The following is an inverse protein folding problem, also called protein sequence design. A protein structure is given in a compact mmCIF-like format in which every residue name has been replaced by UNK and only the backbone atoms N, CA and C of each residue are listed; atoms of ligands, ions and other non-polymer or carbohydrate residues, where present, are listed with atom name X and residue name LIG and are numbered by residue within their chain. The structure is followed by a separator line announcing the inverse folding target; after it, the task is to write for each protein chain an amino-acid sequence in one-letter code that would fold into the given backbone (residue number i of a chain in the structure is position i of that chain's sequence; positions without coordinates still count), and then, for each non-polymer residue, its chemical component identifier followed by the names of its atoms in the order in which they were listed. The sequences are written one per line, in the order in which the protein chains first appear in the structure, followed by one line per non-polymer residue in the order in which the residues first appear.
data_IF_008965299426
#
_entry.id   IF_008965299426
#
_cell.length_a   1.000
_cell.length_b   1.000
_cell.length_c   1.000
_cell.angle_alpha   90.00
_cell.angle_beta   90.00
_cell.angle_gamma   90.00
#
_symmetry.space_group_name_H-M   'P 1'
#
loop_
_entity.id
_entity.type
_entity.pdbx_description
1 polymer ?
#
# COMPACT_ATOMS: atom_id res chain seq x y z
N UNK A 1 12.78 -1.05 -12.44
CA UNK A 1 11.87 -2.32 -12.54
C UNK A 1 11.13 -1.91 -11.53
N UNK A 2 9.74 -1.86 -11.92
CA UNK A 2 8.26 -1.82 -11.11
C UNK A 2 8.33 -2.43 -9.75
N UNK A 3 8.12 -1.64 -8.77
CA UNK A 3 8.28 -2.43 -7.32
C UNK A 3 6.65 -2.63 -6.67
N UNK A 4 6.27 -3.53 -6.89
CA UNK A 4 5.14 -3.86 -5.88
C UNK A 4 4.98 -4.28 -5.04
N UNK A 5 4.38 -4.17 -3.49
CA UNK A 5 4.34 -4.38 -2.30
C UNK A 5 2.86 -5.05 -2.09
N UNK A 6 3.08 -5.94 -1.19
CA UNK A 6 1.87 -6.71 -0.76
C UNK A 6 2.30 -6.62 1.05
N UNK A 7 1.07 -5.52 1.35
CA UNK A 7 1.30 -5.50 2.96
C UNK A 7 -0.31 -6.26 3.65
N UNK A 8 0.22 -6.78 4.13
CA UNK A 8 -0.62 -7.51 5.00
C UNK A 8 -0.86 -7.65 6.62
N UNK A 9 -2.29 -8.29 7.14
CA UNK A 9 -2.85 -8.75 8.68
C UNK A 9 -2.98 -9.62 8.44
N UNK A 10 -3.35 -10.77 9.04
CA UNK A 10 -3.58 -11.86 9.21
C UNK A 10 -3.80 -12.20 10.89
N UNK A 11 -4.68 -12.83 10.77
CA UNK A 11 -5.03 -13.86 12.50
C UNK A 11 -4.87 -15.49 12.16
N UNK A 12 -5.75 -15.78 11.02
CA UNK A 12 -6.03 -17.33 11.08
C UNK A 12 -5.34 -17.11 9.60
N UNK A 13 -4.32 -16.91 9.06
CA UNK A 13 -3.89 -17.40 7.84
C UNK A 13 -4.74 -17.27 6.44
N UNK A 14 -6.01 -17.04 6.44
CA UNK A 14 -6.64 -17.07 5.32
C UNK A 14 -6.26 -15.47 4.32
N UNK A 15 -6.04 -14.58 4.79
CA UNK A 15 -5.42 -13.36 4.42
C UNK A 15 -3.93 -13.85 3.56
N UNK A 16 -3.06 -14.60 4.24
CA UNK A 16 -1.69 -14.88 3.76
C UNK A 16 -1.76 -15.92 2.18
N UNK A 17 -2.93 -16.66 2.87
CA UNK A 17 -3.09 -17.31 1.55
C UNK A 17 -3.93 -16.85 0.30
N UNK A 18 -4.38 -15.81 0.51
CA UNK A 18 -4.98 -15.25 -0.58
C UNK A 18 -3.70 -14.65 -1.25
N UNK A 19 -2.72 -13.73 -0.55
CA UNK A 19 -1.87 -12.89 -0.80
C UNK A 19 -1.14 -13.90 -1.87
N UNK A 20 -0.79 -15.14 -1.35
CA UNK A 20 0.39 -15.86 -2.01
C UNK A 20 -0.39 -15.91 -3.72
N UNK A 21 -1.55 -16.24 -3.62
CA UNK A 21 -1.95 -15.88 -4.58
C UNK A 21 -2.41 -14.54 -5.92
N UNK A 22 -1.89 -13.80 -5.20
CA UNK A 22 -2.04 -12.29 -5.47
C UNK A 22 -0.40 -12.33 -5.99
N UNK A 23 0.71 -12.96 -4.85
CA UNK A 23 2.03 -13.01 -5.81
C UNK A 23 2.02 -13.54 -6.80
N UNK A 24 1.70 -14.61 -7.05
CA UNK A 24 1.43 -15.11 -8.33
C UNK A 24 1.16 -14.74 -9.73
N UNK A 25 0.51 -13.99 -9.06
CA UNK A 25 -0.01 -12.76 -10.11
C UNK A 25 0.29 -12.11 -10.78
N UNK A 26 1.40 -11.28 -9.71
CA UNK A 26 1.99 -10.22 -10.38
C UNK A 26 3.34 -10.42 -10.62
N UNK A 27 3.91 -11.72 -10.42
CA UNK A 27 5.17 -12.80 -11.09
C UNK A 27 4.50 -13.12 -12.37
N UNK A 28 3.49 -13.07 -12.87
CA UNK A 28 2.88 -13.92 -14.53
C UNK A 28 3.28 -12.70 -15.32
N UNK A 29 3.10 -11.25 -14.58
CA UNK A 29 3.05 -10.36 -15.63
C UNK A 29 4.63 -10.18 -16.47
N UNK A 30 5.72 -9.52 -15.78
CA UNK A 30 7.13 -9.52 -16.10
C UNK A 30 8.18 -10.07 -15.47
N UNK A 31 9.41 -10.48 -15.73
CA UNK A 31 10.23 -10.39 -14.95
C UNK A 31 10.91 -8.92 -14.65
N UNK A 32 10.72 -8.08 -14.80
CA UNK A 32 10.80 -6.57 -14.79
C UNK A 32 10.15 -5.71 -13.44
N UNK A 33 9.05 -6.59 -12.82
CA UNK A 33 8.03 -6.54 -11.66
C UNK A 33 8.70 -7.28 -10.26
N UNK A 34 9.14 -6.32 -9.56
CA UNK A 34 9.68 -7.15 -8.60
C UNK A 34 8.33 -7.16 -7.43
N UNK A 35 8.18 -7.84 -6.94
CA UNK A 35 6.84 -8.11 -5.86
C UNK A 35 7.72 -8.54 -4.04
N UNK A 36 7.71 -7.56 -3.06
CA UNK A 36 7.70 -7.97 -1.77
C UNK A 36 6.64 -8.24 -1.05
N UNK A 37 6.53 -9.25 -0.10
CA UNK A 37 5.39 -9.09 0.87
C UNK A 37 5.64 -9.40 2.37
N UNK A 38 4.79 -8.36 2.75
CA UNK A 38 4.95 -7.84 4.38
C UNK A 38 3.94 -7.92 5.26
N UNK A 39 4.16 -8.27 6.38
CA UNK A 39 3.19 -8.00 7.79
C UNK A 39 2.97 -6.81 8.04
N UNK A 40 2.05 -6.46 8.62
CA UNK A 40 1.79 -4.81 9.83
C UNK A 40 2.21 -6.05 11.13
N UNK A 41 2.43 -4.40 11.75
CA UNK A 41 2.70 -5.00 13.16
C UNK A 41 1.78 -5.70 14.19
N UNK A 42 1.78 -6.85 15.04
CA UNK A 42 0.70 -7.28 15.67
C UNK A 42 0.33 -6.43 16.99
N UNK A 43 -0.36 -6.05 17.32
CA UNK A 43 -0.86 -5.27 18.50
C UNK A 43 -1.59 -5.71 19.27
N UNK A 44 -1.92 -6.95 19.58
CA UNK A 44 -2.56 -7.89 20.67
C UNK A 44 -1.77 -8.51 21.37
N UNK A 45 -1.46 -8.58 22.65
CA UNK A 45 -0.55 -9.03 23.37
C UNK A 45 -0.29 -10.74 23.18
N UNK A 46 0.88 -11.75 23.55
CA UNK A 46 0.68 -12.55 23.03
C UNK A 46 -0.65 -13.85 23.74
N UNK A 47 -0.99 -13.91 24.79
CA UNK A 47 -1.84 -14.09 25.95
C UNK A 47 -2.77 -13.98 25.28
N UNK A 48 -3.54 -13.46 24.48
CA UNK A 48 -4.82 -12.99 23.92
C UNK A 48 -4.51 -13.79 22.44
N UNK A 49 -3.57 -13.22 21.97
CA UNK A 49 -3.44 -14.28 20.58
C UNK A 49 -3.70 -16.06 20.92
N UNK A 50 -2.57 -16.76 21.78
CA UNK A 50 -3.09 -17.89 22.40
C UNK A 50 -4.46 -18.15 22.56
N UNK A 51 -5.11 -17.41 23.79
CA UNK A 51 -6.83 -17.20 24.39
C UNK A 51 -7.40 -17.25 22.57
N UNK A 52 -7.12 -16.95 21.69
CA UNK A 52 -8.16 -16.86 20.44
C UNK A 52 -7.32 -18.05 19.84
N UNK A 53 -6.53 -19.05 19.62
CA UNK A 53 -6.39 -20.13 19.22
C UNK A 53 -5.39 -19.42 18.09
N UNK A 54 -5.01 -18.11 18.19
CA UNK A 54 -4.04 -17.59 16.75
C UNK A 54 -2.80 -18.62 16.21
N UNK A 55 -2.94 -19.08 15.22
CA UNK A 55 -2.18 -19.79 14.50
C UNK A 55 -0.44 -18.58 14.91
N UNK A 56 0.56 -19.57 14.11
CA UNK A 56 1.89 -18.67 14.16
C UNK A 56 1.36 -17.86 12.95
N UNK A 57 2.38 -16.79 13.32
CA UNK A 57 2.47 -15.77 12.18
C UNK A 57 3.06 -16.22 11.38
N UNK A 58 2.80 -16.09 9.58
CA UNK A 58 3.33 -16.46 8.18
C UNK A 58 5.23 -16.10 8.85
N UNK A 59 6.18 -16.32 8.22
CA UNK A 59 7.44 -16.18 8.31
C UNK A 59 8.07 -14.60 7.14
N UNK A 60 7.29 -13.64 7.25
CA UNK A 60 7.49 -12.66 6.53
C UNK A 60 7.75 -11.18 7.43
N UNK A 61 8.76 -10.32 6.86
CA UNK A 61 9.07 -9.46 7.01
C UNK A 61 7.97 -8.45 7.34
N UNK A 62 8.15 -7.89 8.76
CA UNK A 62 7.51 -6.86 9.08
C UNK A 62 7.84 -5.54 8.91
N UNK A 63 6.88 -4.85 8.20
CA UNK A 63 6.62 -3.46 7.31
C UNK A 63 6.82 -2.23 8.57
N UNK A 64 7.62 -1.26 7.38
CA UNK A 64 7.97 -0.41 8.76
C UNK A 64 7.17 0.98 7.53
N UNK A 65 6.46 2.00 8.28
CA UNK A 65 5.51 2.96 7.72
C UNK A 65 6.69 4.08 6.38
N UNK A 66 8.44 4.24 6.62
CA UNK A 66 9.19 4.32 5.59
C UNK A 66 9.10 3.50 4.40
N UNK A 67 9.35 2.18 4.50
CA UNK A 67 9.59 1.37 3.20
C UNK A 67 7.90 1.69 1.99
N UNK A 68 7.20 1.86 2.76
CA UNK A 68 6.10 2.22 1.63
C UNK A 68 6.28 3.32 0.88
N UNK A 69 7.62 3.91 0.77
CA UNK A 69 7.80 4.94 0.02
C UNK A 69 8.74 4.51 -1.27
N UNK A 70 8.74 3.20 -1.12
CA UNK A 70 9.70 2.30 -2.01
C UNK A 70 9.15 1.61 -3.25
N UNK A 71 7.72 1.49 -3.03
CA UNK A 71 6.64 1.23 -4.12
C UNK A 71 6.31 1.32 -5.33
N UNK A 72 5.71 1.24 -6.12
CA UNK A 72 5.38 1.96 -7.36
C UNK A 72 4.11 1.65 -6.98
N UNK A 73 3.71 0.75 -6.68
CA UNK A 73 2.28 0.10 -6.31
C UNK A 73 1.90 -0.84 -4.89
N UNK A 74 1.13 -0.66 -3.97
CA UNK A 74 0.89 -1.63 -2.71
C UNK A 74 -0.19 -2.42 -2.72
N UNK A 75 -0.75 -3.41 -2.64
CA UNK A 75 -1.63 -4.33 -2.45
C UNK A 75 -1.91 -4.75 -0.81
N UNK A 76 -3.17 -3.77 -0.45
CA UNK A 76 -3.29 -4.42 0.78
C UNK A 76 -4.47 -5.62 1.38
N UNK A 77 -3.65 -6.22 2.51
CA UNK A 77 -4.84 -7.10 2.11
C UNK A 77 -4.95 -7.19 3.65
N UNK A 78 -6.29 -7.68 4.46
CA UNK A 78 -6.40 -7.69 5.52
C UNK A 78 -8.10 -8.34 5.69
N UNK A 79 -8.00 -8.81 7.36
CA UNK A 79 -9.80 -9.26 7.75
C UNK A 79 -10.21 -8.42 7.98
N UNK A 80 -11.94 -8.30 7.61
CA UNK A 80 -12.78 -7.19 8.21
C UNK A 80 -12.77 -7.23 9.38
N UNK A 81 -13.02 -6.48 10.10
CA UNK A 81 -13.73 -6.03 11.64
C UNK A 81 -14.64 -4.99 11.72
N UNK A 82 -15.70 -5.62 11.11
CA UNK A 82 -17.14 -4.97 11.50
C UNK A 82 -17.26 -4.05 9.98
N UNK A 83 -16.61 -4.56 8.96
CA UNK A 83 -16.76 -3.86 7.91
C UNK A 83 -15.95 -3.05 7.58
N UNK A 84 -14.79 -2.64 8.43
CA UNK A 84 -13.77 -1.47 8.71
C UNK A 84 -12.38 -2.52 9.21
N UNK A 85 -10.77 -2.22 8.42
CA UNK A 85 -9.69 -2.31 8.43
C UNK A 85 -9.76 -2.65 10.50
N UNK A 86 -9.06 -4.07 10.65
CA UNK A 86 -8.68 -4.17 11.93
C UNK A 86 -7.58 -3.25 12.27
N UNK A 87 -7.72 -2.85 13.97
CA UNK A 87 -7.03 -1.98 14.72
C UNK A 87 -5.04 -2.25 14.48
N UNK A 88 -4.51 -3.42 13.86
CA UNK A 88 -3.49 -3.36 13.52
C UNK A 88 -3.13 -2.20 12.52
N UNK A 89 -4.39 -3.04 11.53
CA UNK A 89 -3.72 -2.26 10.05
C UNK A 89 -4.15 -0.57 10.50
N UNK A 90 -4.84 -0.31 11.13
CA UNK A 90 -5.66 1.27 11.21
C UNK A 90 -4.46 1.76 11.77
N UNK A 91 -3.64 1.13 13.37
CA UNK A 91 -2.57 1.89 13.66
C UNK A 91 -1.45 1.61 13.10
N UNK A 92 -1.52 1.08 12.27
CA UNK A 92 0.11 1.12 11.28
C UNK A 92 -0.21 2.23 9.91
N UNK A 93 -1.43 2.49 9.59
CA UNK A 93 -1.71 3.63 8.86
C UNK A 93 -1.80 4.83 9.48
N UNK A 94 -2.34 5.44 10.90
CA UNK A 94 -2.57 6.33 11.30
C UNK A 94 -0.74 6.29 11.80
N UNK A 95 -0.20 5.88 11.56
CA UNK A 95 1.50 6.15 11.73
C UNK A 95 2.33 6.87 10.50
N UNK A 96 1.73 6.99 9.54
CA UNK A 96 2.11 7.19 8.33
C UNK A 96 1.71 9.23 8.42
N UNK A 97 1.50 9.69 9.42
CA UNK A 97 0.97 11.19 9.04
C UNK A 97 2.17 11.98 8.48
N UNK A 98 3.76 11.66 8.54
CA UNK A 98 4.63 11.99 8.26
C UNK A 98 4.91 11.85 6.87
N UNK A 99 4.55 10.90 6.15
CA UNK A 99 4.33 10.52 4.78
C UNK A 99 3.06 11.50 4.34
N UNK A 100 1.91 11.36 4.35
CA UNK A 100 0.86 12.35 3.89
C UNK A 100 1.08 13.94 3.91
N UNK A 101 1.91 14.38 5.46
CA UNK A 101 2.52 15.91 5.13
C UNK A 101 3.57 15.95 4.36
N UNK A 102 4.28 15.08 4.03
CA UNK A 102 5.01 15.21 2.61
C UNK A 102 4.60 14.90 1.04
N UNK A 103 3.61 14.19 1.06
CA UNK A 103 2.90 14.10 -0.18
C UNK A 103 3.66 12.41 -0.61
N UNK A 104 4.28 11.70 0.01
CA UNK A 104 5.32 10.66 0.07
C UNK A 104 4.72 9.83 -0.89
N UNK A 105 3.39 9.65 -0.33
CA UNK A 105 3.02 8.30 -1.30
C UNK A 105 1.53 8.84 -2.30
N UNK A 106 1.48 10.00 -2.67
CA UNK A 106 1.04 10.77 -3.41
C UNK A 106 1.24 9.95 -5.03
N UNK A 107 0.47 9.95 -5.60
CA UNK A 107 0.61 8.82 -7.22
C UNK A 107 0.72 7.73 -7.38
N UNK A 108 1.37 6.95 -6.39
CA UNK A 108 1.42 5.81 -5.80
C UNK A 108 0.14 4.81 -6.34
N UNK A 109 0.43 3.41 -6.63
CA UNK A 109 -1.25 2.82 -7.05
C UNK A 109 -1.21 2.13 -5.61
N UNK A 110 -2.62 1.69 -4.91
CA UNK A 110 -3.46 1.12 -4.46
C UNK A 110 -4.26 -0.25 -4.65
N UNK A 111 -4.33 -1.07 -4.17
CA UNK A 111 -5.05 -2.15 -4.07
C UNK A 111 -5.94 -2.63 -2.88
N UNK A 112 -6.90 -3.32 -2.95
CA UNK A 112 -7.16 -4.07 -1.74
C UNK A 112 -7.40 -5.43 -1.69
N UNK A 113 -7.47 -6.60 -0.99
CA UNK A 113 -7.77 -7.96 -0.50
C UNK A 113 -8.83 -7.86 0.88
N UNK A 114 -9.29 -9.17 0.82
CA UNK A 114 -10.15 -8.72 2.90
C UNK A 114 -10.72 -10.53 2.63
N UNK A 115 -10.70 -10.36 4.31
CA UNK A 115 -11.74 -11.78 4.29
C UNK A 115 -12.84 -11.38 5.17
N UNK A 116 -13.74 -12.45 5.48
CA UNK A 116 -15.10 -11.81 6.25
C UNK A 116 -15.47 -13.42 6.53
N UNK A 117 -16.20 -13.47 7.74
CA UNK A 117 -16.59 -14.33 8.22
C UNK A 117 -17.84 -15.00 7.66
N UNK A 118 -19.01 -14.26 7.26
CA UNK A 118 -19.98 -14.07 6.30
C UNK A 118 -20.43 -13.46 4.79
N UNK A 119 -21.06 -14.08 4.50
CA UNK A 119 -21.24 -13.91 2.76
C UNK A 119 -21.25 -11.72 2.54
N UNK A 120 -21.84 -11.56 3.57
CA UNK A 120 -22.56 -9.63 3.44
C UNK A 120 -22.17 -9.04 4.36
N UNK A 121 -20.97 -9.85 5.67
CA UNK A 121 -20.38 -9.00 6.91
C UNK A 121 -18.88 -7.88 6.41
N UNK A 122 -19.35 -7.09 5.56
CA UNK A 122 -18.44 -6.52 4.71
C UNK A 122 -17.53 -7.15 3.69
N UNK A 123 -18.03 -7.64 3.04
CA UNK A 123 -17.45 -7.56 1.75
C UNK A 123 -16.89 -6.83 0.74
N UNK A 124 -17.90 -6.00 0.98
CA UNK A 124 -18.05 -4.48 0.30
C UNK A 124 -17.47 -3.05 1.23
N UNK A 125 -18.00 -3.16 2.15
CA UNK A 125 -17.69 -2.00 2.94
C UNK A 125 -16.77 -1.86 3.69
N UNK A 126 -15.84 -2.76 3.94
CA UNK A 126 -14.28 -2.94 4.23
C UNK A 126 -13.57 -1.95 3.37
N UNK A 127 -13.44 -2.36 1.84
CA UNK A 127 -12.95 -1.63 0.75
C UNK A 127 -13.60 -0.33 1.00
N UNK A 128 -14.44 -0.33 1.21
CA UNK A 128 -15.21 1.43 0.63
C UNK A 128 -14.51 2.09 2.05
N UNK A 129 -14.33 1.86 3.40
CA UNK A 129 -13.71 2.85 4.28
C UNK A 129 -12.17 2.54 4.03
N UNK A 130 -11.64 1.52 3.48
CA UNK A 130 -10.23 1.61 3.59
C UNK A 130 -9.99 2.45 2.51
N UNK A 131 -10.65 2.99 1.34
CA UNK A 131 -10.27 3.82 -0.23
C UNK A 131 -10.14 5.33 0.34
N UNK A 132 -10.74 5.49 1.53
CA UNK A 132 -10.47 6.69 2.22
C UNK A 132 -9.23 7.45 2.78
N UNK A 133 -8.73 6.59 2.94
CA UNK A 133 -7.12 6.26 3.26
C UNK A 133 -6.61 6.98 2.26
N UNK A 134 -6.35 6.29 1.22
CA UNK A 134 -5.98 6.33 -0.30
C UNK A 134 -5.99 7.51 -1.02
N UNK A 135 -7.77 8.06 -1.22
CA UNK A 135 -7.75 9.37 -0.94
C UNK A 135 -6.96 10.25 -0.06
N UNK A 136 -7.09 10.54 1.39
CA UNK A 136 -6.20 11.26 1.37
C UNK A 136 -4.96 11.44 1.57
N UNK A 137 -4.08 10.17 0.69
CA UNK A 137 -2.56 10.00 0.40
C UNK A 137 -2.55 10.25 -0.96
N UNK A 138 -3.89 10.66 -1.63
CA UNK A 138 -3.31 11.12 -3.07
C UNK A 138 -3.09 9.49 -3.68
N UNK A 139 -3.02 8.66 -3.48
CA UNK A 139 -3.18 7.37 -4.27
C UNK A 139 -4.15 7.26 -4.84
N UNK A 140 -3.59 6.28 -6.12
CA UNK A 140 -4.59 5.58 -7.20
C UNK A 140 -5.15 4.16 -6.72
N UNK A 141 -6.36 4.32 -6.62
CA UNK A 141 -6.94 3.24 -6.08
C UNK A 141 -7.77 2.65 -7.17
N UNK A 142 -6.89 1.34 -7.72
CA UNK A 142 -7.22 0.16 -9.06
C UNK A 142 -7.95 -1.11 -8.08
N UNK A 143 -9.18 -0.89 -8.68
CA UNK A 143 -10.21 -2.22 -8.39
C UNK A 143 -10.18 -3.47 -9.13
N UNK A 144 -10.62 -4.41 -8.90
CA UNK A 144 -10.51 -5.46 -9.88
C UNK A 144 -11.21 -5.66 -10.46
N UNK A 145 -10.47 -5.96 -11.60
CA UNK A 145 -11.68 -5.81 -13.27
C UNK A 145 -12.31 -6.25 -13.27
N UNK A 146 -13.26 -6.17 -13.87
CA UNK A 146 -14.48 -6.46 -14.56
C UNK A 146 -14.38 -7.79 -15.10
N UNK A 147 -15.55 -8.47 -15.30
CA UNK A 147 -15.15 -10.15 -15.62
C UNK A 147 -14.61 -11.33 -15.21
N UNK A 148 -14.43 -11.44 -14.17
CA UNK A 148 -13.95 -12.40 -13.56
C UNK A 148 -14.92 -13.46 -13.56
N UNK A 149 -14.49 -14.68 -14.15
CA UNK A 149 -15.80 -15.57 -14.36
C UNK A 149 -16.28 -16.42 -13.39
N UNK A 150 -16.23 -16.16 -12.27
CA UNK A 150 -16.82 -16.38 -11.23
C UNK A 150 -18.25 -15.59 -10.72
N UNK A 151 -17.86 -14.20 -10.60
CA UNK A 151 -18.76 -13.10 -9.53
C UNK A 151 -20.35 -12.95 -10.20
N UNK A 152 -20.52 -13.53 -11.35
CA UNK A 152 -21.78 -13.45 -11.92
C UNK A 152 -22.42 -15.15 -12.02
N UNK A 153 -21.95 -16.12 -11.01
CA UNK A 153 -22.20 -17.57 -11.13
C UNK A 153 -23.10 -17.57 -9.49
N UNK A 154 -24.21 -18.52 -9.33
CA UNK A 154 -24.35 -18.34 -7.68
C UNK A 154 -24.63 -20.25 -7.48
N UNK A 155 -23.89 -20.96 -8.20
CA UNK A 155 -23.70 -22.58 -7.83
C UNK A 155 -22.65 -23.00 -6.52
N UNK A 156 -21.90 -21.50 -6.34
CA UNK A 156 -21.07 -21.64 -5.23
C UNK A 156 -20.77 -19.90 -4.03
N UNK A 157 -20.92 -20.47 -2.88
CA UNK A 157 -20.72 -19.08 -2.14
C UNK A 157 -19.44 -18.46 -2.35
N UNK A 158 -18.66 -17.38 -2.58
CA UNK A 158 -17.68 -16.50 -2.77
C UNK A 158 -17.27 -14.99 -2.67
N UNK A 159 -16.35 -15.11 -1.98
CA UNK A 159 -15.54 -14.02 -1.15
C UNK A 159 -15.28 -12.99 -2.45
N UNK A 160 -15.41 -11.56 -2.07
CA UNK A 160 -14.71 -10.50 -2.96
C UNK A 160 -16.05 -9.85 -4.08
N UNK A 161 -15.49 -9.29 -4.79
CA UNK A 161 -15.99 -8.04 -5.61
C UNK A 161 -15.36 -7.22 -6.62
N UNK A 162 -16.17 -6.09 -7.34
CA UNK A 162 -15.39 -5.44 -7.50
C UNK A 162 -14.29 -4.67 -7.15
N UNK A 163 -14.62 -4.34 -5.69
CA UNK A 163 -13.99 -3.46 -4.73
C UNK A 163 -12.36 -4.51 -4.77
N UNK A 164 -12.33 -5.56 -4.78
CA UNK A 164 -10.93 -6.53 -4.67
C UNK A 164 -11.20 -8.00 -4.46
N UNK A 165 -10.28 -8.56 -4.67
CA UNK A 165 -10.56 -10.52 -4.28
C UNK A 165 -10.52 -10.42 -2.56
N UNK A 166 -11.24 -11.43 -2.67
CA UNK A 166 -11.70 -11.60 -1.06
C UNK A 166 -12.14 -13.29 -0.55
N UNK A 167 -11.95 -13.64 0.44
CA UNK A 167 -12.71 -14.69 0.44
C UNK A 167 -13.54 -14.44 1.65
N UNK A 168 -14.46 -15.96 2.14
CA UNK A 168 -15.08 -16.20 3.30
C UNK A 168 -14.89 -17.38 3.93
N UNK A 169 -14.90 -17.12 5.31
CA UNK A 169 -13.84 -18.26 6.39
C UNK A 169 -14.91 -19.08 6.89
N UNK A 170 -16.12 -18.56 6.73
CA UNK A 170 -17.33 -19.09 8.07
C UNK A 170 -17.03 -18.62 9.34
N UNK A 171 -18.14 -19.03 10.22
CA UNK A 171 -17.86 -18.29 11.59
C UNK A 171 -16.98 -18.62 12.64
N UNK A 172 -16.70 -20.19 11.90
CA UNK A 172 -15.65 -20.78 13.03
C UNK A 172 -14.16 -20.45 12.24
N UNK A 173 -14.33 -19.67 11.23
CA UNK A 173 -13.01 -19.65 10.31
C UNK A 173 -12.50 -20.79 9.87
N UNK A 174 -13.35 -22.04 9.91
CA UNK A 174 -13.15 -23.21 8.99
C UNK A 174 -13.32 -23.39 7.56
N UNK A 175 -13.75 -22.74 7.18
CA UNK A 175 -13.82 -22.87 5.16
C UNK A 175 -12.49 -22.38 5.09
N UNK A 176 -11.45 -23.12 3.92
CA UNK A 176 -10.48 -22.68 3.37
C UNK A 176 -11.18 -22.14 2.08
N UNK A 177 -9.96 -21.22 1.50
CA UNK A 177 -10.36 -20.49 0.21
C UNK A 177 -10.28 -21.13 -0.67
N UNK A 178 -11.67 -21.27 -1.28
CA UNK A 178 -11.97 -21.60 -2.85
C UNK A 178 -11.03 -21.75 -3.50
N UNK A 179 -11.35 -22.57 -5.21
CA UNK A 179 -10.46 -22.37 -6.16
C UNK A 179 -10.88 -21.40 -6.96
N UNK A 180 -12.05 -20.49 -7.11
CA UNK A 180 -12.60 -19.62 -7.35
C UNK A 180 -12.24 -18.23 -6.88
N UNK A 181 -12.29 -18.13 -5.59
CA UNK A 181 -11.45 -17.32 -4.65
C UNK A 181 -10.16 -17.00 -4.77
N UNK A 182 -8.96 -18.34 -4.72
CA UNK A 182 -7.43 -18.60 -5.74
C UNK A 182 -7.50 -17.99 -7.12
N UNK A 183 -8.59 -17.51 -7.68
CA UNK A 183 -8.13 -17.62 -9.07
C UNK A 183 -8.32 -16.26 -9.26
N UNK A 184 -9.57 -15.22 -8.96
CA UNK A 184 -9.72 -14.09 -8.34
C UNK A 184 -8.15 -13.10 -8.14
N UNK A 185 -7.70 -13.88 -6.76
CA UNK A 185 -6.43 -12.69 -6.31
C UNK A 185 -5.71 -12.95 -6.91
N UNK A 186 -5.82 -14.37 -8.24
CA UNK A 186 -4.22 -14.06 -9.37
C UNK A 186 -4.58 -13.33 -10.01
N UNK A 187 -5.97 -12.90 -10.80
CA UNK A 187 -6.12 -12.01 -11.77
C UNK A 187 -6.40 -11.26 -11.15
N UNK A 188 -6.36 -10.19 -9.60
CA UNK A 188 -6.18 -9.27 -9.47
C UNK A 188 -4.96 -8.79 -9.28
N UNK A 189 -4.15 -9.91 -9.11
CA UNK A 189 -2.31 -9.22 -8.97
C UNK A 189 -2.08 -9.15 -9.88
N UNK A 190 -2.43 -9.99 -11.11
CA UNK A 190 -2.03 -9.63 -12.71
C UNK A 190 -2.67 -8.11 -13.49
N UNK A 191 -3.48 -7.89 -13.41
CA UNK A 191 -4.82 -6.74 -13.53
C UNK A 191 -3.65 -5.28 -12.44
N UNK A 192 -3.16 -5.72 -11.51
CA UNK A 192 -2.79 -4.85 -11.02
C UNK A 192 -1.11 -4.36 -11.54
N UNK A 193 -0.62 -5.30 -11.42
CA UNK A 193 0.83 -5.47 -11.76
C UNK A 193 0.59 -4.92 -13.31
N UNK A 194 -0.08 -5.54 -14.40
CA UNK A 194 -0.20 -4.41 -15.63
C UNK A 194 -0.44 -3.15 -15.79
N UNK A 195 -1.65 -2.52 -15.02
CA UNK A 195 -2.05 -1.14 -14.46
C UNK A 195 -0.70 -0.27 -14.21
N UNK A 196 -0.36 -0.30 -12.87
CA UNK A 196 0.95 0.12 -12.33
C UNK A 196 2.65 0.22 -13.18
N UNK A 197 2.75 -1.15 -14.08
CA UNK A 197 3.88 -1.15 -15.37
C UNK A 197 3.13 0.10 -16.45
N UNK A 198 2.45 -0.21 -16.82
CA UNK A 198 1.79 0.37 -17.96
C UNK A 198 2.33 2.17 -17.56
N UNK A 199 1.22 2.72 -16.19
CA UNK A 199 1.62 4.28 -15.45
C UNK A 199 3.30 4.25 -15.66
N UNK A 200 4.35 2.75 -15.12
CA UNK A 200 5.40 3.86 -14.69
C UNK A 200 6.52 3.83 -15.95
N UNK A 201 5.94 2.78 -17.38
CA UNK A 201 6.60 3.26 -18.34
C UNK A 201 5.96 3.93 -18.77
N UNK A 202 4.40 4.71 -19.03
CA UNK A 202 4.43 5.90 -19.33
C UNK A 202 4.97 7.13 -18.90
N UNK A 203 5.14 6.84 -17.88
CA UNK A 203 5.36 8.49 -17.21
C UNK A 203 7.52 8.68 -17.75
N UNK A 204 8.04 7.14 -18.23
CA UNK A 204 9.45 7.22 -18.58
C UNK A 204 9.32 7.54 -20.19
N UNK A 205 8.54 7.10 -20.68
CA UNK A 205 8.10 7.49 -22.27
C UNK A 205 7.71 9.04 -22.28
N UNK A 206 7.34 9.89 -21.01
CA UNK A 206 6.84 11.09 -21.60
C UNK A 206 7.59 12.29 -21.13
N UNK A 207 8.63 12.10 -20.49
CA UNK A 207 9.70 12.66 -20.41
C UNK A 207 10.83 13.25 -21.10
N UNK A 208 10.83 14.72 -21.05
CA UNK A 208 11.88 15.23 -22.46
C UNK A 208 12.98 14.77 -22.16
N UNK A 209 13.93 14.55 -23.25
CA UNK A 209 15.11 14.25 -22.97
C UNK A 209 15.53 15.53 -22.99
N UNK A 210 16.38 15.26 -21.18
CA UNK A 210 17.33 16.47 -21.18
C UNK A 210 18.40 16.57 -22.45
N UNK A 211 18.25 17.78 -22.96
CA UNK A 211 19.04 18.62 -23.71
C UNK A 211 20.71 18.69 -23.03
N UNK A 212 21.62 17.51 -23.69
CA UNK A 212 22.58 17.71 -23.10
C UNK A 212 23.09 19.09 -24.09
N UNK A 213 23.48 19.69 -22.96
CA UNK A 213 24.51 20.82 -23.24
C UNK A 213 25.58 20.76 -23.85
N UNK A 214 25.59 20.82 -24.87
CA UNK A 214 27.44 20.71 -25.58
C UNK A 214 27.52 22.46 -24.98
N UNK A 215 28.62 21.89 -24.49
CA UNK A 215 30.11 22.71 -23.70
C UNK A 215 30.51 22.78 -24.98
N UNK A 216 30.47 24.17 -25.47
CA UNK A 216 31.13 24.60 -26.41
C UNK A 216 32.54 25.39 -25.58
N UNK A 217 33.40 24.47 -25.31
CA UNK A 217 34.70 25.26 -24.94
C UNK A 217 35.16 26.67 -25.84
N UNK A 218 34.75 27.79 -25.10
CA UNK A 218 35.25 28.72 -26.20
C UNK A 218 36.78 28.96 -25.53
N UNK A 219 37.78 29.47 -25.89
CA UNK A 219 39.28 29.15 -25.55
C UNK A 219 38.95 30.35 -25.40
N UNK A 220 39.42 31.16 -24.43
CA UNK A 220 39.85 32.88 -24.37
C UNK A 220 40.93 32.37 -23.27
N UNK A 221 41.90 33.55 -23.35
CA UNK A 221 43.30 33.71 -22.46
C UNK A 221 43.11 34.94 -21.48
N UNK A 222 43.76 35.12 -20.43
CA UNK A 222 43.63 35.64 -18.97
C UNK A 222 43.87 37.01 -19.06
N UNK A 223 43.23 37.76 -18.34
CA UNK A 223 43.40 39.68 -18.56
C UNK A 223 42.61 40.01 -17.19
N UNK A 224 43.43 39.92 -15.27
CA UNK A 224 43.64 40.63 -14.87
C UNK A 224 41.90 41.03 -14.09
N UNK A 225 42.38 41.03 -12.36
CA UNK A 225 42.55 41.37 -11.43
C UNK A 225 40.63 42.39 -11.80
N UNK A 226 39.76 42.17 -10.57
CA UNK A 226 39.68 43.11 -9.39
C UNK A 226 38.38 42.18 -8.41
N UNK A 227 39.28 42.13 -7.38
CA UNK A 227 38.81 41.81 -5.93
C UNK A 227 37.49 42.66 -5.43
N UNK A 228 36.30 42.23 -5.47
CA UNK A 228 35.00 42.56 -4.78
C UNK A 228 34.71 41.90 -3.71
N UNK A 229 34.65 41.69 -2.40
CA UNK A 229 34.46 41.25 -1.57
C UNK A 229 32.94 41.42 -1.13
N UNK A 230 32.02 40.75 -0.73
CA UNK A 230 30.88 41.25 -0.08
C UNK A 230 30.68 39.29 0.54
N UNK A 231 30.51 40.21 1.59
CA UNK A 231 29.92 39.47 3.01
C UNK A 231 28.94 38.48 2.54
N UNK A 232 28.06 37.68 2.97
CA UNK A 232 26.72 37.54 3.15
C UNK A 232 26.72 36.61 4.12
N UNK A 233 26.30 37.07 5.22
CA UNK A 233 26.05 35.97 6.67
C UNK A 233 24.71 34.66 5.99
N UNK A 234 24.96 33.87 6.67
CA UNK A 234 24.39 32.92 7.04
C UNK A 234 23.29 32.72 7.90
N UNK A 235 22.00 32.80 7.34
CA UNK A 235 21.07 32.56 8.21
C UNK A 235 20.56 31.27 8.59
N UNK A 236 21.09 30.97 10.31
CA UNK A 236 20.66 30.04 10.51
C UNK A 236 19.42 29.63 10.43
N UNK A 237 18.67 28.93 10.18
CA UNK A 237 17.24 27.82 9.95
C UNK A 237 17.13 27.10 11.32
N UNK A 238 15.91 28.06 12.35
CA UNK A 238 15.71 27.25 13.48
C UNK A 238 14.58 26.25 12.77
N UNK A 239 15.02 25.10 13.53
CA UNK A 239 14.16 23.92 13.27
C UNK A 239 12.71 23.73 14.55
N UNK A 240 11.54 24.53 14.07
CA UNK A 240 10.60 24.32 15.11
C UNK A 240 9.81 23.28 14.73
N UNK A 241 10.23 22.23 16.06
CA UNK A 241 9.02 20.81 16.15
C UNK A 241 8.00 22.01 15.93
N UNK A 242 6.45 21.28 15.82
CA UNK A 242 5.69 21.64 15.67
C UNK A 242 5.29 20.21 16.92
N UNK A 243 4.65 20.20 18.41
CA UNK A 243 3.86 19.75 19.11
C UNK A 243 2.31 19.19 18.28
N UNK A 244 2.09 18.05 17.76
CA UNK A 244 0.62 18.05 17.44
C UNK A 244 -0.52 17.89 18.69
N UNK A 245 -1.04 18.95 19.19
CA UNK A 245 -1.73 19.44 20.59
C UNK A 245 -1.75 20.70 20.43
N UNK A 246 -2.15 21.64 20.49
CA UNK A 246 -2.19 22.86 20.76
C UNK A 246 -2.72 22.77 22.54
N UNK A 247 -2.14 23.46 22.93
CA UNK A 247 -1.96 23.86 24.48
C UNK A 247 -2.50 25.19 24.50
N UNK A 248 -3.51 25.58 24.42
CA UNK A 248 -3.76 27.17 24.80
C UNK A 248 -4.93 26.63 25.71
N UNK A 249 -5.04 26.89 26.75
CA UNK A 249 -6.30 26.98 27.79
C UNK A 249 -7.40 26.35 27.55
N UNK A 250 -8.40 25.85 28.49
CA UNK A 250 -9.35 26.48 29.05
C UNK A 250 -9.55 24.83 30.07
N UNK A 251 -9.87 25.09 31.28
CA UNK A 251 -10.32 24.59 32.51
C UNK A 251 -9.16 25.04 33.74
N UNK A 252 -9.85 26.07 34.29
CA UNK A 252 -9.43 25.99 35.52
C UNK A 252 -10.92 26.65 36.19
N UNK A 253 -11.10 25.82 36.99
CA UNK A 253 -12.33 25.86 38.10
C UNK A 253 -13.06 24.65 37.50
#
# INVERSE_FOLDING_TARGET
MVKIFIVIYTTYTHIYQLAQEVKKGIESVSPSVEVELFQVPETLPQEILDKMHAPPKPDIPIITTSKLVEADGILFGFPTRFGTMPAQVKAFLDSTGQLWYTNALNRKFAGLFFSTSTQHGGQETTAFTAVTYFAHHGMLYVPLQNGIPHYGKTDEVIGGGPWGSGTITGSDASRPISDREKEAARLQGKDFAEVVSAYINGKKAIKPEEKKEEIVEESSNPTTNQTTTRSTEKKKKSKKYWLCCGNDGFLQD
#
